data_IF_118478841951
#
_entry.id   IF_118478841951
#
_cell.length_a   1.000
_cell.length_b   1.000
_cell.length_c   1.000
_cell.angle_alpha   90.00
_cell.angle_beta   90.00
_cell.angle_gamma   90.00
#
_symmetry.space_group_name_H-M   'P 1'
#
loop_
_entity.id
_entity.type
_entity.pdbx_description
1 polymer ?
#
# COMPACT_ATOMS: atom_id res chain seq x y z
N UNK A 1 10.75 15.42 15.49
CA UNK A 1 9.68 15.39 14.62
C UNK A 1 9.25 13.31 15.03
N UNK A 2 7.92 13.00 15.21
CA UNK A 2 8.46 11.99 15.23
C UNK A 2 8.17 11.45 13.73
N UNK A 3 8.05 10.12 13.33
CA UNK A 3 7.70 9.19 11.76
C UNK A 3 6.20 9.65 11.75
N UNK A 4 5.60 9.94 10.95
CA UNK A 4 3.95 9.47 10.79
C UNK A 4 3.92 8.41 10.84
N UNK A 5 4.89 7.05 9.81
CA UNK A 5 4.53 6.04 10.16
C UNK A 5 4.60 5.17 11.87
N UNK A 6 5.30 5.72 12.80
CA UNK A 6 5.39 5.77 14.14
C UNK A 6 3.82 6.08 14.92
N UNK A 7 3.32 7.48 14.61
CA UNK A 7 2.36 8.06 14.82
C UNK A 7 0.85 6.61 14.67
N UNK A 8 1.11 6.70 13.61
CA UNK A 8 -0.41 5.43 13.16
C UNK A 8 -0.14 4.13 13.40
N UNK A 9 0.84 3.30 13.83
CA UNK A 9 1.10 2.47 14.63
C UNK A 9 1.00 2.71 15.62
N UNK A 10 1.02 3.65 16.77
CA UNK A 10 0.81 4.22 17.80
C UNK A 10 -0.72 4.30 18.19
N UNK A 11 -1.62 4.30 16.99
CA UNK A 11 -3.02 4.49 17.12
C UNK A 11 -3.48 2.96 17.13
N UNK A 12 -2.43 2.20 15.94
CA UNK A 12 -3.36 0.83 15.88
C UNK A 12 -3.23 -0.16 17.43
N UNK A 13 -1.85 0.13 17.61
CA UNK A 13 -1.95 -0.10 19.13
C UNK A 13 -2.92 0.32 20.26
N UNK A 14 -3.32 2.01 20.50
CA UNK A 14 -4.13 2.20 21.41
C UNK A 14 -5.58 1.53 21.51
N UNK A 15 -5.77 1.23 19.74
CA UNK A 15 -7.03 1.10 19.44
C UNK A 15 -7.29 -0.25 18.61
N UNK A 16 -6.30 -1.33 18.99
CA UNK A 16 -6.53 -2.74 18.25
C UNK A 16 -7.28 -3.83 17.42
N UNK A 17 -8.69 -3.71 18.64
CA UNK A 17 -9.69 -4.10 17.74
C UNK A 17 -10.41 -3.36 16.52
N UNK A 18 -9.95 -1.75 16.13
CA UNK A 18 -10.75 -0.94 15.61
C UNK A 18 -9.75 -1.42 13.77
N UNK A 19 -10.92 -2.02 13.32
CA UNK A 19 -10.26 -2.81 11.65
C UNK A 19 -10.14 -1.66 10.80
N UNK A 20 -10.64 -0.31 10.84
CA UNK A 20 -10.32 1.38 10.28
C UNK A 20 -8.61 1.94 10.40
N UNK A 21 -8.26 1.37 11.52
CA UNK A 21 -7.00 2.02 11.75
C UNK A 21 -5.88 0.86 11.20
N UNK A 22 -6.17 -0.32 11.66
CA UNK A 22 -5.29 -1.14 10.99
C UNK A 22 -5.56 -0.75 8.98
N UNK A 23 -6.32 -0.30 8.60
CA UNK A 23 -6.88 -0.26 7.49
C UNK A 23 -5.97 1.29 6.66
N UNK A 24 -5.65 1.89 7.71
CA UNK A 24 -5.04 3.12 7.41
C UNK A 24 -3.83 3.28 7.79
N UNK A 25 -3.28 2.57 8.82
CA UNK A 25 -1.77 1.99 8.59
C UNK A 25 -1.72 1.24 7.49
N UNK A 26 -1.89 0.01 6.87
CA UNK A 26 -1.92 -0.27 5.78
C UNK A 26 -1.45 0.17 4.85
N UNK A 27 -2.62 1.29 4.21
CA UNK A 27 -2.71 1.75 2.83
C UNK A 27 -2.15 2.93 3.31
N UNK A 28 -1.28 3.72 3.81
CA UNK A 28 -0.05 4.14 4.32
C UNK A 28 1.52 3.78 3.82
N UNK A 29 1.33 2.51 4.62
CA UNK A 29 2.37 2.12 3.66
C UNK A 29 2.56 1.26 2.40
N UNK A 30 1.23 0.78 2.13
CA UNK A 30 0.87 0.41 0.44
C UNK A 30 1.65 1.88 -0.19
N UNK A 31 1.09 2.90 -0.19
CA UNK A 31 1.14 3.99 -0.76
C UNK A 31 3.30 4.76 -0.60
N UNK A 32 3.37 4.36 0.57
CA UNK A 32 4.79 4.53 0.81
C UNK A 32 5.97 3.61 0.50
N UNK A 33 5.41 2.95 -0.23
CA UNK A 33 6.55 1.55 -0.11
C UNK A 33 6.96 0.74 1.31
N UNK A 34 6.44 1.34 2.51
CA UNK A 34 6.70 0.80 3.70
C UNK A 34 6.40 -0.89 4.07
N UNK A 35 5.91 -1.37 3.36
CA UNK A 35 5.17 -2.56 3.72
C UNK A 35 6.19 -3.57 4.72
N UNK A 36 7.37 -3.84 4.61
CA UNK A 36 8.35 -4.73 4.69
C UNK A 36 8.34 -4.17 6.45
N UNK A 37 8.57 -2.96 6.78
CA UNK A 37 8.08 -2.39 8.50
C UNK A 37 6.94 -2.74 8.99
N UNK A 38 5.88 -2.65 8.14
CA UNK A 38 4.62 -2.84 9.27
C UNK A 38 4.64 -4.15 9.05
N UNK A 39 4.90 -5.48 8.05
CA UNK A 39 5.41 -6.75 8.38
C UNK A 39 5.80 -6.85 9.64
N UNK A 40 6.75 -6.25 9.73
CA UNK A 40 8.06 -6.14 10.95
C UNK A 40 7.19 -6.24 12.09
N UNK A 41 6.40 -4.89 12.24
CA UNK A 41 5.94 -4.43 13.69
C UNK A 41 4.91 -5.57 13.85
N UNK A 42 4.28 -6.17 13.14
CA UNK A 42 2.99 -7.28 13.18
C UNK A 42 3.94 -8.24 14.05
N UNK A 43 4.80 -8.67 12.98
CA UNK A 43 5.43 -10.35 13.67
C UNK A 43 5.78 -10.15 15.15
N UNK A 44 6.48 -8.63 15.45
CA UNK A 44 6.64 -8.48 16.79
C UNK A 44 5.41 -8.74 18.01
N UNK A 45 4.23 -8.19 17.52
CA UNK A 45 3.21 -8.24 18.00
C UNK A 45 2.71 -9.39 18.63
N UNK A 46 2.74 -10.88 16.77
CA UNK A 46 2.60 -11.92 16.91
C UNK A 46 3.46 -12.89 18.10
N UNK A 47 5.06 -12.50 17.92
CA UNK A 47 5.57 -12.95 18.80
C UNK A 47 6.24 -12.63 20.00
N UNK A 48 5.65 -11.52 20.60
CA UNK A 48 5.79 -10.65 22.24
C UNK A 48 4.54 -11.78 22.52
N UNK A 49 3.94 -12.22 21.84
CA UNK A 49 2.53 -12.64 23.09
C UNK A 49 3.09 -14.50 23.07
N UNK A 50 3.97 -14.55 22.31
CA UNK A 50 4.37 -16.17 22.83
C UNK A 50 5.60 -16.56 23.73
N UNK A 51 6.23 -15.32 24.03
CA UNK A 51 7.08 -15.10 25.31
C UNK A 51 6.64 -14.89 26.50
N UNK A 52 5.69 -14.16 26.39
CA UNK A 52 4.75 -14.18 27.48
C UNK A 52 3.88 -15.77 28.22
N UNK A 53 3.80 -16.64 27.05
CA UNK A 53 3.71 -17.78 27.14
C UNK A 53 4.53 -19.12 27.84
N UNK A 54 5.75 -18.60 27.39
CA UNK A 54 7.07 -19.08 28.40
C UNK A 54 7.44 -19.21 29.96
N UNK A 55 6.64 -17.86 30.18
CA UNK A 55 7.40 -17.08 31.76
C UNK A 55 6.31 -17.61 32.83
N UNK A 56 4.91 -18.13 32.15
CA UNK A 56 3.63 -18.10 32.96
C UNK A 56 3.38 -19.67 33.48
N UNK A 57 4.33 -20.23 34.37
CA UNK A 57 4.10 -21.32 35.39
C UNK A 57 3.75 -21.56 36.69
N UNK A 58 4.19 -20.09 37.07
CA UNK A 58 3.71 -19.62 38.75
C UNK A 58 3.11 -18.03 38.09
N UNK A 59 1.66 -17.94 38.35
CA UNK A 59 0.96 -16.83 38.07
C UNK A 59 -0.44 -16.16 38.16
N UNK A 60 -0.86 -16.18 39.37
CA UNK A 60 -2.40 -16.05 39.21
C UNK A 60 -2.88 -14.79 38.77
N UNK A 61 -3.08 -13.99 37.47
CA UNK A 61 -4.01 -13.39 37.33
C UNK A 61 -4.30 -13.38 35.46
N UNK A 62 -5.64 -13.75 35.54
CA UNK A 62 -6.19 -14.25 34.40
C UNK A 62 -7.20 -13.51 33.06
N UNK A 63 -6.68 -12.36 33.34
CA UNK A 63 -7.56 -11.02 32.58
C UNK A 63 -6.89 -10.71 31.32
N UNK A 64 -5.08 -10.97 31.68
CA UNK A 64 -4.88 -10.34 30.28
C UNK A 64 -4.62 -11.20 29.01
N UNK A 65 -4.31 -12.34 29.71
CA UNK A 65 -3.80 -13.28 28.95
C UNK A 65 -5.33 -13.68 27.42
N UNK A 66 -6.26 -14.03 27.86
CA UNK A 66 -7.04 -14.32 26.61
C UNK A 66 -6.98 -13.19 25.60
N UNK A 67 -7.06 -11.63 25.52
CA UNK A 67 -6.46 -10.31 25.03
C UNK A 67 -5.64 -10.73 24.52
N UNK A 68 -4.41 -11.08 25.26
CA UNK A 68 -3.38 -11.06 24.05
C UNK A 68 -3.15 -12.44 23.34
N UNK A 69 -3.36 -13.64 23.42
CA UNK A 69 -3.72 -14.60 22.66
C UNK A 69 -4.42 -14.00 21.40
N UNK A 70 -5.84 -13.00 21.81
CA UNK A 70 -6.91 -12.62 20.57
C UNK A 70 -5.86 -12.02 19.82
N UNK A 71 -5.15 -10.96 20.50
CA UNK A 71 -3.98 -9.70 19.21
C UNK A 71 -3.10 -10.57 18.40
N UNK A 72 -2.85 -11.79 19.10
CA UNK A 72 -1.76 -12.87 18.51
C UNK A 72 -2.70 -13.84 17.23
N UNK A 73 -3.76 -13.93 16.87
CA UNK A 73 -4.28 -14.43 16.29
C UNK A 73 -4.61 -13.52 15.03
N UNK A 74 -5.45 -12.56 15.51
CA UNK A 74 -5.71 -11.39 14.62
C UNK A 74 -4.01 -10.74 13.82
N UNK A 75 -2.95 -10.52 14.76
CA UNK A 75 -1.77 -10.53 13.95
C UNK A 75 -1.41 -11.26 13.05
N UNK A 76 -1.51 -12.63 13.04
CA UNK A 76 -0.90 -13.50 12.19
C UNK A 76 -2.16 -13.44 11.14
N UNK A 77 -3.64 -12.84 11.08
CA UNK A 77 -4.09 -12.68 10.03
C UNK A 77 -3.96 -11.44 8.99
N UNK A 78 -3.58 -10.39 10.14
CA UNK A 78 -2.83 -9.15 9.59
C UNK A 78 -2.01 -9.91 8.41
N UNK A 79 -0.89 -10.62 9.05
CA UNK A 79 0.09 -10.79 8.07
C UNK A 79 -0.01 -11.81 7.25
N UNK A 80 -1.22 -12.52 6.91
CA UNK A 80 -1.47 -12.81 5.96
C UNK A 80 -2.18 -12.05 5.14
N UNK A 81 -2.82 -10.92 5.75
CA UNK A 81 -3.32 -9.95 4.51
C UNK A 81 -2.46 -9.31 3.99
N UNK A 82 -1.19 -8.82 4.68
CA UNK A 82 -0.10 -7.75 3.90
C UNK A 82 0.47 -9.19 2.94
N UNK A 83 0.66 -9.87 3.16
CA UNK A 83 1.39 -10.76 2.27
C UNK A 83 0.28 -10.85 0.88
N UNK A 84 -0.79 -11.31 0.80
CA UNK A 84 -1.68 -11.12 0.12
C UNK A 84 -1.97 -9.49 -0.70
N UNK A 85 -1.83 -8.47 0.21
CA UNK A 85 -1.54 -7.43 -0.33
C UNK A 85 -0.34 -7.12 -1.74
N UNK A 86 0.79 -7.08 -0.87
CA UNK A 86 2.37 -7.40 -1.16
C UNK A 86 2.43 -7.96 -2.32
N UNK A 87 1.59 -9.53 -2.82
CA UNK A 87 1.29 -10.08 -4.04
C UNK A 87 0.49 -9.82 -5.02
N UNK A 88 -0.81 -9.16 -4.69
CA UNK A 88 -1.29 -8.05 -5.44
C UNK A 88 -0.54 -7.18 -6.26
N UNK A 89 0.19 -6.31 -5.37
CA UNK A 89 0.73 -5.10 -5.93
C UNK A 89 2.55 -5.36 -6.84
N UNK A 90 2.89 -6.92 -6.37
CA UNK A 90 3.40 -7.21 -7.01
C UNK A 90 3.15 -7.96 -8.60
N UNK A 91 2.16 -7.98 -8.74
CA UNK A 91 1.43 -8.39 -9.93
C UNK A 91 0.71 -7.08 -10.24
N UNK A 92 0.58 -6.44 -9.98
CA UNK A 92 -0.20 -5.20 -10.71
C UNK A 92 1.46 -4.06 -11.46
N UNK A 93 2.35 -4.06 -10.50
CA UNK A 93 3.90 -3.55 -11.06
C UNK A 93 4.04 -4.47 -12.31
N UNK A 94 3.54 -5.93 -12.54
CA UNK A 94 4.10 -7.06 -13.33
C UNK A 94 2.89 -6.42 -14.71
N UNK A 95 1.44 -6.05 -14.83
CA UNK A 95 0.59 -5.85 -15.62
C UNK A 95 1.00 -4.51 -15.84
N UNK A 96 1.56 -3.41 -15.43
CA UNK A 96 1.47 -2.19 -16.26
C UNK A 96 2.42 -2.33 -17.07
N UNK A 97 2.16 -2.41 -18.64
CA UNK A 97 3.34 -2.07 -19.76
C UNK A 97 3.49 -0.66 -19.83
N UNK A 98 4.41 -0.13 -19.83
CA UNK A 98 5.14 1.31 -19.37
C UNK A 98 3.95 1.89 -20.94
N UNK A 99 3.16 2.11 -20.60
CA UNK A 99 2.46 2.85 -21.31
C UNK A 99 2.30 4.34 -21.92
N UNK A 100 2.85 5.11 -20.64
CA UNK A 100 3.31 6.06 -20.29
C UNK A 100 3.70 6.88 -21.52
N UNK A 101 4.85 6.33 -21.89
CA UNK A 101 5.76 6.66 -22.73
C UNK A 101 5.08 7.05 -24.12
N UNK A 102 4.43 6.14 -24.95
CA UNK A 102 4.16 5.72 -26.00
C UNK A 102 2.96 6.92 -26.18
N UNK A 103 2.15 7.26 -25.23
CA UNK A 103 1.06 7.90 -25.51
C UNK A 103 1.56 9.72 -25.73
N UNK A 104 2.87 9.73 -25.23
CA UNK A 104 2.57 11.11 -25.14
C UNK A 104 3.56 11.51 -26.86
N UNK A 105 4.15 10.10 -27.33
CA UNK A 105 4.45 10.49 -28.83
C UNK A 105 3.61 10.52 -29.59
N UNK A 106 2.62 9.56 -29.69
CA UNK A 106 1.26 9.50 -30.50
C UNK A 106 0.74 11.03 -30.43
N UNK A 107 0.54 11.79 -29.67
CA UNK A 107 -0.18 12.88 -29.54
C UNK A 107 0.78 13.77 -29.77
N UNK A 108 1.73 14.23 -30.27
CA UNK A 108 2.47 15.07 -30.81
C UNK A 108 2.48 14.75 -32.06
N UNK A 109 2.08 13.48 -32.54
CA UNK A 109 2.42 13.15 -33.97
C UNK A 109 1.18 13.68 -34.43
N UNK A 110 0.03 13.21 -33.61
CA UNK A 110 -1.52 13.34 -34.31
C UNK A 110 -1.58 15.11 -33.96
N UNK A 111 -0.76 15.99 -33.07
CA UNK A 111 -1.02 17.47 -33.37
C UNK A 111 0.10 17.67 -34.79
N UNK A 112 1.34 17.39 -35.18
CA UNK A 112 1.89 17.80 -36.30
C UNK A 112 0.98 17.40 -37.36
N UNK A 113 0.47 16.23 -37.45
CA UNK A 113 -0.34 15.72 -38.53
C UNK A 113 -1.65 16.68 -38.63
N UNK A 114 -2.12 16.98 -37.84
CA UNK A 114 -3.53 17.94 -37.85
C UNK A 114 -2.81 19.35 -38.49
N UNK A 115 -1.80 19.76 -38.26
CA UNK A 115 -1.50 21.21 -38.24
C UNK A 115 -0.73 21.05 -39.82
N UNK A 116 -0.20 20.28 -40.41
CA UNK A 116 0.49 20.07 -41.39
C UNK A 116 -0.88 19.71 -42.65
N UNK A 117 -1.83 19.28 -42.39
CA UNK A 117 -3.12 19.11 -43.05
C UNK A 117 -3.70 20.12 -43.49
N UNK A 118 -3.97 20.98 -42.07
CA UNK A 118 -4.45 22.36 -41.89
C UNK A 118 -3.33 24.02 -43.28
N UNK A 119 -2.13 23.51 -42.99
CA UNK A 119 -1.01 23.85 -43.98
C UNK A 119 -1.45 23.83 -45.18
N UNK A 120 -1.73 22.57 -45.71
CA UNK A 120 -1.91 21.86 -46.79
C UNK A 120 -3.15 22.16 -47.53
N UNK A 121 -4.15 22.69 -46.88
CA UNK A 121 -5.96 22.97 -47.19
C UNK A 121 -5.59 24.54 -47.73
N UNK A 122 -4.75 25.18 -46.20
CA UNK A 122 -4.75 26.71 -46.42
C UNK A 122 -4.04 27.39 -47.99
N UNK A 123 -2.75 26.14 -48.28
CA UNK A 123 -2.14 26.52 -49.89
C UNK A 123 -2.73 25.69 -51.10
N UNK A 124 -3.25 25.06 -50.63
CA UNK A 124 -4.43 25.09 -51.86
C UNK A 124 -5.69 26.18 -52.16
N UNK A 125 -5.97 26.39 -51.18
CA UNK A 125 -7.24 27.56 -51.34
C UNK A 125 -6.34 29.13 -51.93
N UNK A 126 -5.31 28.98 -51.18
CA UNK A 126 -4.44 30.37 -51.84
C UNK A 126 -3.79 30.09 -53.73
N UNK A 127 -3.97 29.26 -53.72
CA UNK A 127 -3.39 28.78 -55.91
C UNK A 127 -4.70 29.28 -56.50
N UNK A 128 -6.02 29.58 -56.07
CA UNK A 128 -7.23 29.35 -56.86
C UNK A 128 -8.10 30.60 -57.21
N UNK A 129 -6.87 32.03 -56.73
CA UNK A 129 -7.49 33.24 -57.29
C UNK A 129 -5.93 33.49 -57.97
#
# INVERSE_FOLDING_TARGET
MSDPLDVLWAHVLDTWDDDKRHQAFLAYCVDHGTLAEAAARYRKVAEASSEADVVSMGGVHGSGYRDLASRRDDAKKRLAAVALVAMSALDNQRTQPNTSRMMFGFKVFAGLFLLASLLALAWAFSGME
#
